data_IF_259522064601
#
_entry.id   IF_259522064601
#
_cell.length_a   1.000
_cell.length_b   1.000
_cell.length_c   1.000
_cell.angle_alpha   90.00
_cell.angle_beta   90.00
_cell.angle_gamma   90.00
#
_symmetry.space_group_name_H-M   'P 1'
#
loop_
_entity.id
_entity.type
_entity.pdbx_description
1 polymer ?
#
# COMPACT_ATOMS: atom_id res chain seq x y z
N UNK A 1 6.69 18.17 8.33
CA UNK A 1 7.10 16.82 8.06
C UNK A 1 5.81 15.91 8.10
N UNK A 2 5.94 15.46 6.80
CA UNK A 2 4.75 14.27 6.86
C UNK A 2 4.87 13.16 8.16
N UNK A 3 3.72 12.94 8.65
CA UNK A 3 3.56 11.53 9.50
C UNK A 3 3.89 10.29 9.10
N UNK A 4 4.74 9.58 9.56
CA UNK A 4 4.77 7.72 8.95
C UNK A 4 3.79 7.60 8.64
N UNK A 5 3.34 7.15 7.19
CA UNK A 5 2.41 6.50 6.84
C UNK A 5 1.94 5.14 7.05
N UNK A 6 0.46 4.45 7.28
CA UNK A 6 0.35 3.40 7.73
C UNK A 6 -0.62 2.77 6.94
N UNK A 7 -0.49 1.29 6.44
CA UNK A 7 -1.24 1.03 5.12
C UNK A 7 -2.42 -0.02 6.14
N UNK A 8 -3.57 0.55 5.67
CA UNK A 8 -4.46 -0.59 5.86
C UNK A 8 -4.82 -1.88 4.89
N UNK A 9 -5.61 -2.97 5.31
CA UNK A 9 -6.00 -3.88 4.66
C UNK A 9 -7.23 -4.23 4.74
N UNK A 10 -7.98 -4.23 3.43
CA UNK A 10 -8.90 -4.99 3.60
C UNK A 10 -9.63 -6.01 2.70
N UNK A 11 -10.11 -7.05 3.29
CA UNK A 11 -9.80 -8.11 2.10
C UNK A 11 -10.86 -8.43 1.46
N UNK A 12 -10.94 -8.96 0.32
CA UNK A 12 -11.57 -9.27 -0.72
C UNK A 12 -13.06 -10.11 -0.30
N UNK A 13 -13.93 -9.72 -0.06
CA UNK A 13 -15.07 -10.72 0.14
C UNK A 13 -15.75 -11.83 -1.46
N UNK A 14 -15.26 -11.73 -2.38
CA UNK A 14 -15.09 -12.75 -3.08
C UNK A 14 -14.52 -13.33 -4.03
N UNK A 15 -13.05 -13.19 -3.58
CA UNK A 15 -11.68 -13.30 -3.99
C UNK A 15 -10.66 -13.57 -2.56
N UNK A 16 -10.23 -14.70 -1.88
CA UNK A 16 -9.74 -15.12 -0.84
C UNK A 16 -7.86 -14.74 -1.18
N UNK A 17 -8.00 -14.29 -2.58
CA UNK A 17 -6.48 -14.32 -2.69
C UNK A 17 -6.11 -12.83 -3.56
N UNK A 18 -7.37 -11.44 -3.10
CA UNK A 18 -7.46 -10.44 -3.27
C UNK A 18 -7.35 -9.57 -2.35
N UNK A 19 -6.31 -8.74 -2.00
CA UNK A 19 -6.22 -7.39 -0.82
C UNK A 19 -6.36 -6.26 -1.38
N UNK A 20 -7.15 -5.35 -0.53
CA UNK A 20 -7.10 -3.76 -0.96
C UNK A 20 -6.01 -3.53 0.09
N UNK A 21 -5.10 -2.56 -0.17
CA UNK A 21 -3.77 -2.12 0.43
C UNK A 21 -4.64 -0.57 0.08
N UNK A 22 -5.06 0.29 1.14
CA UNK A 22 -5.20 1.46 1.64
C UNK A 22 -4.22 2.52 2.21
N UNK A 23 -3.78 3.47 1.93
CA UNK A 23 -3.28 4.43 2.50
C UNK A 23 -4.09 6.08 2.60
N UNK A 24 -4.39 6.18 3.63
CA UNK A 24 -5.33 7.21 3.73
C UNK A 24 -4.85 8.32 3.95
N UNK A 25 -3.85 8.82 3.36
CA UNK A 25 -3.54 10.57 3.48
C UNK A 25 -4.08 11.48 2.14
N UNK A 26 -3.47 12.79 2.40
CA UNK A 26 -4.38 13.58 1.58
C UNK A 26 -2.71 14.50 0.46
N UNK A 27 -1.46 13.74 0.88
CA UNK A 27 -0.23 13.90 0.33
C UNK A 27 0.02 13.13 -1.01
N UNK A 28 0.87 13.29 -1.81
CA UNK A 28 1.21 12.35 -3.06
C UNK A 28 1.49 11.07 -2.02
N UNK A 29 0.74 9.75 -2.89
CA UNK A 29 1.21 8.46 -2.39
C UNK A 29 1.84 8.16 -3.74
N UNK A 30 3.20 7.13 -3.16
CA UNK A 30 4.21 6.50 -3.91
C UNK A 30 3.74 5.24 -3.59
N UNK A 31 2.98 4.71 -4.17
CA UNK A 31 2.93 2.63 -4.01
C UNK A 31 4.37 2.17 -4.77
N UNK A 32 5.00 1.06 -3.86
CA UNK A 32 6.27 0.79 -3.91
C UNK A 32 5.68 -0.88 -3.46
N UNK A 33 6.46 -2.33 -4.41
CA UNK A 33 6.62 -3.40 -4.54
C UNK A 33 8.16 -3.54 -3.69
N UNK A 34 8.45 -5.06 -2.96
CA UNK A 34 9.80 -5.01 -2.86
C UNK A 34 11.20 -5.04 -3.85
N UNK A 35 11.09 -5.12 -4.94
CA UNK A 35 11.96 -4.81 -6.23
C UNK A 35 11.64 -3.49 -6.68
N UNK A 36 11.27 -2.57 -5.78
CA UNK A 36 10.99 -1.19 -5.76
C UNK A 36 10.36 -0.19 -6.75
N UNK A 37 9.38 -0.89 -7.43
CA UNK A 37 8.71 -0.81 -8.81
C UNK A 37 7.85 0.03 -8.38
N UNK A 38 7.66 1.52 -8.97
CA UNK A 38 6.31 2.48 -8.93
C UNK A 38 5.11 1.32 -9.48
N UNK A 39 4.17 1.28 -8.06
CA UNK A 39 2.65 0.80 -8.64
C UNK A 39 1.72 2.07 -8.34
N UNK A 40 0.39 1.15 -9.67
CA UNK A 40 -0.32 1.78 -9.68
C UNK A 40 -1.29 1.83 -8.87
N UNK A 41 -1.58 3.42 -7.70
CA UNK A 41 -3.11 2.86 -7.15
C UNK A 41 -4.17 3.69 -7.53
N UNK A 42 -5.61 3.89 -7.24
CA UNK A 42 -6.58 3.80 -7.38
C UNK A 42 -6.99 5.07 -6.66
N UNK A 43 -7.63 6.15 -6.44
CA UNK A 43 -8.20 7.27 -5.97
C UNK A 43 -8.84 6.61 -4.72
N UNK A 44 -8.84 6.99 -3.70
CA UNK A 44 -9.77 6.19 -2.59
C UNK A 44 -10.48 7.49 -2.24
N UNK A 45 -11.94 7.24 -1.33
CA UNK A 45 -12.70 8.52 -1.12
C UNK A 45 -12.65 8.22 0.95
N UNK A 46 -12.73 9.23 1.49
CA UNK A 46 -12.77 10.47 0.91
C UNK A 46 -10.70 11.03 0.62
N UNK A 47 -10.26 10.25 0.95
CA UNK A 47 -8.43 10.81 0.84
C UNK A 47 -7.92 9.32 0.59
N UNK A 48 -7.09 9.80 -0.07
CA UNK A 48 -6.22 9.34 -0.20
C UNK A 48 -6.06 7.77 -1.73
N UNK A 49 -5.28 6.57 -1.62
CA UNK A 49 -5.17 5.81 -2.58
C UNK A 49 -5.14 4.40 -2.05
N UNK A 50 -6.10 3.06 -2.96
CA UNK A 50 -6.20 2.04 -2.60
C UNK A 50 -5.40 1.25 -4.00
N UNK A 51 -4.67 0.51 -3.45
CA UNK A 51 -3.45 -0.55 -4.24
C UNK A 51 -4.38 -1.89 -3.96
N UNK A 52 -4.60 -2.82 -5.41
CA UNK A 52 -5.41 -4.06 -5.14
C UNK A 52 -4.15 -4.74 -5.20
N UNK A 53 -4.09 -5.90 -4.71
CA UNK A 53 -2.64 -6.77 -4.57
C UNK A 53 -3.30 -7.87 -4.66
N UNK A 54 -2.67 -8.97 -5.06
CA UNK A 54 -3.26 -10.82 -5.90
C UNK A 54 -1.98 -11.53 -4.89
N UNK A 55 -2.46 -12.42 -4.32
CA UNK A 55 -1.77 -13.43 -3.77
C UNK A 55 -0.73 -14.00 -5.01
N UNK A 56 0.43 -13.57 -4.53
CA UNK A 56 1.48 -14.31 -6.19
C UNK A 56 1.99 -15.25 -5.26
N UNK A 57 2.14 -15.73 -4.28
CA UNK A 57 2.80 -17.08 -3.55
C UNK A 57 4.59 -16.40 -2.84
N UNK A 58 4.18 -15.15 -3.21
CA UNK A 58 5.61 -15.07 -2.90
C UNK A 58 5.82 -14.60 -1.22
N UNK A 59 6.21 -15.30 0.27
CA UNK A 59 5.97 -14.51 1.37
C UNK A 59 6.89 -13.49 1.48
N UNK A 60 8.19 -13.12 0.60
CA UNK A 60 8.98 -12.33 0.77
C UNK A 60 8.78 -10.96 0.08
N UNK A 61 7.83 -10.75 -0.89
CA UNK A 61 7.08 -9.61 -1.65
C UNK A 61 6.71 -8.57 -0.61
N UNK A 62 6.70 -7.84 -0.60
CA UNK A 62 6.23 -6.41 -0.03
C UNK A 62 5.50 -5.59 -0.40
N UNK A 63 4.86 -4.33 0.18
CA UNK A 63 4.65 -3.16 -0.15
C UNK A 63 4.50 -2.30 0.69
N UNK A 64 4.82 -1.28 0.57
CA UNK A 64 4.65 0.25 1.21
C UNK A 64 4.55 1.56 0.57
N UNK A 65 3.90 2.03 1.47
CA UNK A 65 3.62 3.66 0.80
C UNK A 65 4.35 4.90 1.17
N UNK A 66 4.89 5.60 0.20
CA UNK A 66 5.56 6.82 0.70
C UNK A 66 4.46 8.04 0.41
N UNK A 67 4.76 8.93 1.86
CA UNK A 67 3.78 9.86 1.62
C UNK A 67 4.91 10.99 0.92
N UNK A 68 4.75 12.05 0.33
CA UNK A 68 5.35 13.47 -0.64
C UNK A 68 4.77 14.68 -0.54
N UNK A 69 5.49 15.05 0.15
CA UNK A 69 5.29 17.32 -0.50
C UNK A 69 6.15 17.41 -0.82
N UNK A 70 5.89 18.79 -0.20
CA UNK A 70 6.84 19.88 -1.16
C UNK A 70 8.63 20.04 0.19
N UNK A 71 8.20 19.46 1.22
CA UNK A 71 9.42 19.87 1.99
C UNK A 71 9.54 18.15 2.86
N UNK A 72 9.41 16.98 2.59
CA UNK A 72 9.23 15.91 3.57
C UNK A 72 9.02 14.41 2.66
N UNK A 73 9.68 13.67 2.98
CA UNK A 73 9.10 11.99 2.02
C UNK A 73 9.34 11.45 3.83
N UNK A 74 7.89 10.65 3.64
CA UNK A 74 8.44 9.74 4.73
C UNK A 74 7.31 8.49 4.07
N UNK A 75 7.78 7.04 4.90
CA UNK A 75 7.48 5.62 4.32
C UNK A 75 7.19 5.12 4.74
N UNK A 76 6.49 4.09 4.87
CA UNK A 76 5.94 3.00 5.95
C UNK A 76 6.24 1.86 6.19
N UNK A 77 5.95 1.02 6.87
CA UNK A 77 6.42 -0.26 7.54
C UNK A 77 6.19 -1.01 6.19
N UNK A 78 7.27 -1.93 5.58
CA UNK A 78 6.93 -3.47 4.57
C UNK A 78 5.74 -3.54 5.36
N UNK A 79 4.62 -3.85 4.23
CA UNK A 79 3.56 -4.91 4.25
C UNK A 79 3.68 -6.25 3.40
N UNK A 80 4.00 -7.20 4.38
CA UNK A 80 4.44 -8.72 3.52
C UNK A 80 3.39 -9.13 3.43
N UNK A 81 3.47 -9.57 1.83
CA UNK A 81 2.42 -10.89 1.19
C UNK A 81 2.09 -11.93 2.07
N UNK A 82 3.06 -12.76 2.97
CA UNK A 82 3.13 -13.60 4.27
C UNK A 82 2.13 -13.22 4.99
N UNK A 83 2.03 -11.78 5.45
CA UNK A 83 0.57 -10.84 6.22
C UNK A 83 -0.29 -11.23 5.54
N UNK A 84 -0.35 -10.74 4.44
CA UNK A 84 -1.86 -10.14 3.38
C UNK A 84 -2.75 -11.57 3.58
N UNK A 85 -2.24 -12.91 3.43
CA UNK A 85 -2.66 -13.99 2.45
C UNK A 85 -2.17 -15.23 3.39
N UNK A 86 -2.83 -14.98 4.51
CA UNK A 86 -2.62 -15.78 5.73
C UNK A 86 -3.80 -16.98 5.83
#
# INVERSE_FOLDING_TARGET
RVPKPVIKTEKSKDNPDVVNLICEYSETIIWKNSAGETLKGSKHDPKGETLVVKNEGNRVNFYTCTLKNAVSEETSDPLYERDLFK
#
